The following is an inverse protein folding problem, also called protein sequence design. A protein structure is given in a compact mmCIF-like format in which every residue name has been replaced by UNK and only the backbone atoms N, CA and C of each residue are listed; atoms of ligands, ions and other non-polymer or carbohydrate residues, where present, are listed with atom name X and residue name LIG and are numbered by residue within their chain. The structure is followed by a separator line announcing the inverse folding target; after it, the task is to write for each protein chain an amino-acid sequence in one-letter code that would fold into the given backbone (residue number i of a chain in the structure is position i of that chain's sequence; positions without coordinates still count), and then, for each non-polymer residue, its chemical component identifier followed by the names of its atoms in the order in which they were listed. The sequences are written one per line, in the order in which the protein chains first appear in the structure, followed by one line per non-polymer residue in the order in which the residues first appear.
data_IF_632596183790
#
_entry.id   IF_632596183790
#
_cell.length_a   1.000
_cell.length_b   1.000
_cell.length_c   1.000
_cell.angle_alpha   90.00
_cell.angle_beta   90.00
_cell.angle_gamma   90.00
#
_symmetry.space_group_name_H-M   'P 1'
#
loop_
_entity.id
_entity.type
_entity.pdbx_description
1 polymer ?
#
# COMPACT_ATOMS: atom_id res chain seq x y z
N UNK A 1 -25.56 -46.37 -52.85
CA UNK A 1 -25.38 -45.34 -52.45
C UNK A 1 -24.89 -45.22 -51.12
N UNK A 2 -23.79 -44.79 -50.60
CA UNK A 2 -23.39 -44.89 -48.97
C UNK A 2 -23.86 -44.21 -48.05
N UNK A 3 -24.33 -44.84 -46.92
CA UNK A 3 -23.76 -45.01 -45.42
C UNK A 3 -23.64 -43.50 -45.15
N UNK A 4 -24.14 -43.09 -44.05
CA UNK A 4 -23.45 -41.74 -43.13
C UNK A 4 -23.35 -42.18 -42.18
N UNK A 5 -22.07 -41.75 -41.50
CA UNK A 5 -21.24 -42.48 -40.80
C UNK A 5 -21.22 -40.94 -39.62
N UNK A 6 -22.24 -40.54 -38.45
CA UNK A 6 -22.14 -39.56 -38.06
C UNK A 6 -20.70 -39.56 -36.72
N UNK A 7 -19.93 -38.93 -36.92
CA UNK A 7 -18.46 -38.92 -36.25
C UNK A 7 -18.96 -38.39 -34.53
N UNK A 8 -18.74 -38.52 -33.80
CA UNK A 8 -18.83 -37.94 -32.60
C UNK A 8 -17.74 -37.39 -32.23
N UNK A 9 -17.57 -35.55 -31.87
CA UNK A 9 -16.09 -34.89 -31.57
C UNK A 9 -16.65 -35.07 -30.38
N UNK A 10 -15.71 -35.17 -29.08
CA UNK A 10 -15.34 -35.55 -27.67
C UNK A 10 -14.42 -34.26 -27.92
N UNK A 11 -14.59 -32.89 -27.98
CA UNK A 11 -14.11 -31.98 -27.26
C UNK A 11 -13.49 -32.20 -25.87
N UNK A 12 -12.18 -32.12 -25.73
CA UNK A 12 -11.38 -32.41 -24.74
C UNK A 12 -10.75 -31.21 -24.40
N UNK A 13 -11.29 -30.57 -23.15
CA UNK A 13 -10.84 -29.04 -22.42
C UNK A 13 -9.71 -29.48 -21.87
N UNK A 14 -8.96 -28.44 -22.19
CA UNK A 14 -7.63 -28.88 -21.78
C UNK A 14 -7.38 -27.22 -21.59
N UNK A 15 -7.86 -27.20 -19.94
CA UNK A 15 -7.17 -25.78 -18.49
C UNK A 15 -5.78 -25.70 -18.82
N UNK A 16 -5.66 -24.22 -19.32
CA UNK A 16 -4.01 -24.21 -19.57
C UNK A 16 -3.90 -22.73 -18.52
N UNK A 17 -3.52 -23.61 -17.17
CA UNK A 17 -3.10 -22.94 -16.13
C UNK A 17 -1.61 -21.22 -16.44
N UNK A 18 -2.12 -20.57 -16.67
CA UNK A 18 -1.07 -19.36 -16.77
C UNK A 18 -0.31 -19.32 -15.47
N UNK A 19 0.90 -19.13 -16.10
CA UNK A 19 2.30 -19.02 -14.51
C UNK A 19 1.45 -17.68 -14.21
N UNK A 20 1.33 -17.77 -13.19
CA UNK A 20 1.02 -15.95 -11.77
C UNK A 20 2.83 -15.47 -11.50
N UNK A 21 3.13 -14.46 -12.71
CA UNK A 21 4.23 -13.89 -12.83
C UNK A 21 3.79 -12.80 -12.22
N UNK A 22 3.27 -12.71 -11.04
CA UNK A 22 2.97 -11.27 -10.08
C UNK A 22 4.56 -10.78 -9.83
N UNK A 23 5.53 -10.22 -11.16
CA UNK A 23 6.85 -9.29 -11.08
C UNK A 23 5.90 -7.96 -10.18
N UNK A 24 6.44 -7.74 -8.95
CA UNK A 24 5.98 -6.72 -8.06
C UNK A 24 5.70 -5.51 -9.00
N UNK A 25 4.54 -5.09 -9.01
CA UNK A 25 4.87 -3.46 -9.66
C UNK A 25 5.20 -2.34 -8.56
N UNK A 26 5.85 -0.98 -9.27
CA UNK A 26 6.44 -0.46 -9.11
C UNK A 26 5.22 0.49 -7.57
N UNK A 27 5.39 0.25 -6.28
CA UNK A 27 4.33 0.47 -5.47
C UNK A 27 4.38 2.14 -5.12
N UNK A 28 5.61 2.68 -5.50
CA UNK A 28 5.94 4.51 -5.36
C UNK A 28 6.17 4.55 -6.71
N UNK A 29 5.56 6.10 -7.12
CA UNK A 29 5.49 6.49 -8.40
C UNK A 29 6.80 7.85 -8.19
N UNK A 30 8.29 7.40 -8.72
CA UNK A 30 9.57 8.01 -8.67
C UNK A 30 9.12 9.39 -9.24
N UNK A 31 8.31 9.47 -10.11
CA UNK A 31 8.22 10.65 -10.73
C UNK A 31 7.03 11.82 -10.07
N UNK A 32 6.28 11.51 -9.06
CA UNK A 32 5.20 12.00 -8.47
C UNK A 32 5.65 13.24 -7.69
N UNK A 33 5.01 14.06 -7.57
CA UNK A 33 4.90 15.45 -6.85
C UNK A 33 4.38 15.00 -5.59
N UNK A 34 4.84 14.34 -4.24
CA UNK A 34 4.19 13.95 -3.08
C UNK A 34 3.78 15.53 -2.34
N UNK A 35 4.08 16.11 -2.45
CA UNK A 35 3.49 17.39 -2.04
C UNK A 35 1.80 17.79 -2.81
N UNK A 36 1.80 17.64 -3.82
CA UNK A 36 0.30 17.79 -4.58
C UNK A 36 -0.27 16.44 -4.14
N UNK A 37 0.25 15.12 -4.31
CA UNK A 37 -0.34 14.02 -3.88
C UNK A 37 -0.99 14.03 -2.36
N UNK A 38 -0.33 14.29 -1.17
CA UNK A 38 -1.09 14.68 -0.12
C UNK A 38 -1.55 15.91 -0.15
N UNK A 39 -1.45 17.08 -0.63
CA UNK A 39 -2.79 17.77 -0.84
C UNK A 39 -4.57 17.58 -1.96
N UNK A 40 -4.05 16.56 -2.42
CA UNK A 40 -5.01 16.17 -2.76
C UNK A 40 -5.56 15.09 -2.01
N UNK A 41 -4.93 14.03 -0.94
CA UNK A 41 -5.43 13.34 0.05
C UNK A 41 -6.20 13.84 0.91
N UNK A 42 -5.88 15.35 1.43
CA UNK A 42 -6.01 15.62 2.74
C UNK A 42 -8.00 16.32 1.98
N UNK A 43 -8.00 16.99 0.57
CA UNK A 43 -8.94 17.57 -0.27
C UNK A 43 -10.12 15.72 -0.48
N UNK A 44 -9.70 14.95 -0.08
CA UNK A 44 -10.50 14.04 -0.26
C UNK A 44 -10.96 13.07 1.15
N UNK A 45 -10.14 13.01 1.98
CA UNK A 45 -10.22 12.88 3.35
C UNK A 45 -11.39 13.71 3.99
N UNK A 46 -10.85 14.68 3.50
CA UNK A 46 -11.93 15.95 4.22
C UNK A 46 -13.31 15.52 3.62
N UNK A 47 -13.44 15.15 2.73
CA UNK A 47 -14.96 14.68 2.01
C UNK A 47 -15.35 13.13 2.33
N UNK A 48 -14.60 12.71 2.79
CA UNK A 48 -14.80 10.66 2.53
C UNK A 48 -15.03 10.67 4.40
N UNK A 49 -14.41 12.11 5.51
CA UNK A 49 -13.85 11.50 6.80
C UNK A 49 -13.20 10.37 7.02
N UNK A 50 -11.99 10.42 6.50
CA UNK A 50 -11.33 9.22 6.41
C UNK A 50 -9.69 9.96 6.81
N UNK A 51 -8.95 9.51 7.81
CA UNK A 51 -7.72 9.87 7.82
C UNK A 51 -6.80 9.53 6.85
N UNK A 52 -5.88 10.00 6.68
CA UNK A 52 -4.50 9.77 5.59
C UNK A 52 -3.09 8.72 6.29
N UNK A 53 -2.74 8.22 5.73
CA UNK A 53 -1.43 7.55 6.27
C UNK A 53 -0.71 7.65 4.82
N UNK A 54 0.55 8.15 5.45
CA UNK A 54 1.40 8.57 3.97
C UNK A 54 2.79 7.34 4.38
N UNK A 55 2.91 6.45 3.62
CA UNK A 55 3.81 5.33 3.62
C UNK A 55 5.01 5.80 2.96
N UNK A 56 5.65 6.43 3.52
CA UNK A 56 7.35 6.43 3.26
C UNK A 56 8.09 5.77 3.00
N UNK A 57 8.44 5.12 1.21
CA UNK A 57 9.40 3.73 1.21
C UNK A 57 9.71 4.27 -0.09
N UNK A 58 10.33 3.11 -0.96
CA UNK A 58 10.85 3.24 -2.38
C UNK A 58 10.98 1.85 -2.80
N UNK A 59 11.06 1.90 -3.85
CA UNK A 59 10.65 0.23 -4.97
C UNK A 59 11.59 -0.83 -4.74
N UNK A 60 12.69 -0.13 -4.38
CA UNK A 60 14.16 -0.61 -4.14
C UNK A 60 14.03 -1.76 -3.07
N UNK A 61 13.17 -1.10 -2.16
CA UNK A 61 13.12 -1.63 -0.47
C UNK A 61 12.18 -2.62 -0.13
N UNK A 62 12.45 -3.99 0.13
CA UNK A 62 11.86 -5.34 0.30
C UNK A 62 10.97 -5.24 1.28
N UNK A 63 11.30 -5.06 2.35
CA UNK A 63 10.18 -4.31 3.52
C UNK A 63 9.30 -3.79 3.23
N UNK A 64 9.00 -2.96 2.01
CA UNK A 64 7.92 -1.94 1.86
C UNK A 64 7.22 -2.59 0.69
N UNK A 65 7.65 -3.62 -0.10
CA UNK A 65 7.07 -4.58 -0.56
C UNK A 65 6.08 -5.70 0.22
N UNK A 66 6.92 -5.73 1.67
CA UNK A 66 6.20 -6.75 2.11
C UNK A 66 5.32 -6.08 3.12
N UNK A 67 5.26 -4.69 3.08
CA UNK A 67 3.93 -4.11 4.21
C UNK A 67 2.97 -3.63 2.83
N UNK A 68 3.22 -3.63 1.83
CA UNK A 68 2.28 -3.29 0.57
C UNK A 68 1.62 -4.60 0.80
N UNK A 69 2.46 -5.57 0.47
CA UNK A 69 1.41 -6.96 0.07
C UNK A 69 0.64 -7.68 1.45
N UNK A 70 0.74 -7.07 2.44
CA UNK A 70 0.00 -7.39 3.68
C UNK A 70 -1.03 -6.18 3.70
N UNK A 71 -1.02 -4.83 3.25
CA UNK A 71 -2.14 -3.58 3.17
C UNK A 71 -3.17 -4.45 1.86
N UNK A 72 -2.71 -5.16 1.07
CA UNK A 72 -3.30 -6.16 -0.07
C UNK A 72 -4.13 -7.15 0.41
N UNK A 73 -4.14 -8.21 1.62
CA UNK A 73 -4.92 -8.85 2.14
C UNK A 73 -6.23 -8.42 2.49
N UNK A 74 -7.35 -8.73 2.01
CA UNK A 74 -8.52 -8.67 1.47
C UNK A 74 -9.23 -8.16 2.79
N UNK A 75 -8.83 -8.63 4.11
CA UNK A 75 -9.32 -7.97 5.32
C UNK A 75 -8.73 -7.02 5.42
N UNK A 76 -7.38 -6.44 5.68
CA UNK A 76 -6.86 -5.60 5.59
C UNK A 76 -7.07 -4.27 4.87
N UNK A 77 -6.93 -4.79 3.80
CA UNK A 77 -7.08 -3.60 2.38
C UNK A 77 -9.10 -3.07 2.63
N UNK A 78 -9.67 -3.94 3.14
CA UNK A 78 -11.09 -3.73 3.51
C UNK A 78 -10.72 -2.44 4.80
N UNK A 79 -10.24 -2.68 5.60
CA UNK A 79 -9.71 -1.78 6.79
C UNK A 79 -8.91 -0.24 6.03
N UNK A 80 -8.39 -0.67 5.54
CA UNK A 80 -7.88 0.72 4.76
C UNK A 80 -8.89 1.82 4.18
N UNK A 81 -9.62 0.78 2.89
CA UNK A 81 -10.08 1.53 2.19
C UNK A 81 -11.57 2.29 2.97
N UNK A 82 -11.97 1.92 3.90
CA UNK A 82 -12.95 2.25 5.00
C UNK A 82 -12.89 3.46 5.41
N UNK A 83 -11.46 3.50 5.99
CA UNK A 83 -11.04 4.70 7.26
C UNK A 83 -9.69 5.19 6.71
N UNK A 84 -9.16 5.05 5.43
CA UNK A 84 -8.13 5.95 5.27
C UNK A 84 -8.18 6.35 3.47
N UNK A 85 -7.13 7.54 3.58
CA UNK A 85 -6.79 7.17 1.88
C UNK A 85 -5.20 7.02 2.14
N UNK A 86 -4.35 6.36 1.58
CA UNK A 86 -3.13 6.01 1.56
C UNK A 86 -2.59 7.04 0.70
N UNK A 87 -1.27 7.42 0.73
CA UNK A 87 -0.30 8.52 -0.10
C UNK A 87 0.78 7.60 0.33
N UNK A 88 1.49 6.97 -1.18
CA UNK A 88 2.82 6.55 -1.04
C UNK A 88 3.67 7.60 -1.49
N UNK A 89 4.97 7.67 -0.59
CA UNK A 89 5.83 9.20 -0.72
C UNK A 89 6.90 8.56 -1.07
N UNK A 90 8.19 8.39 -2.46
CA UNK A 90 8.85 8.00 -2.68
C UNK A 90 10.32 8.70 -1.84
N UNK A 91 10.90 8.01 -1.28
CA UNK A 91 12.24 8.68 -0.53
C UNK A 91 13.16 8.38 -1.49
N UNK A 92 13.50 7.62 -2.76
CA UNK A 92 14.48 7.02 -3.40
C UNK A 92 15.19 6.77 -3.01
N UNK A 93 16.64 6.94 -2.83
CA UNK A 93 18.14 6.38 -1.96
C UNK A 93 18.40 6.86 -0.75
N UNK A 94 16.99 7.64 -0.24
CA UNK A 94 16.94 9.05 1.09
C UNK A 94 17.44 10.17 0.33
N UNK A 95 17.13 10.08 -0.76
CA UNK A 95 17.58 11.38 -1.10
C UNK A 95 16.43 12.20 -1.86
N UNK A 96 15.04 11.74 -2.00
CA UNK A 96 13.62 12.83 -1.94
C UNK A 96 12.89 12.54 -1.28
N UNK A 97 11.70 13.86 -1.03
CA UNK A 97 11.04 14.18 -0.54
C UNK A 97 11.46 13.97 1.09
N UNK A 98 12.57 14.51 1.25
CA UNK A 98 13.10 13.83 2.93
C UNK A 98 12.48 15.67 3.55
N UNK A 99 12.18 16.51 3.20
CA UNK A 99 11.70 17.41 3.70
C UNK A 99 10.39 17.26 3.76
N UNK A 100 9.56 16.32 3.85
CA UNK A 100 7.84 15.75 3.65
C UNK A 100 8.10 14.80 4.99
N UNK A 101 9.15 14.40 4.87
CA UNK A 101 9.39 13.23 6.07
C UNK A 101 9.83 13.61 7.27
N UNK A 102 10.74 15.15 7.00
CA UNK A 102 11.06 15.89 8.70
C UNK A 102 9.70 16.55 8.94
N UNK A 103 8.35 17.25 7.98
CA UNK A 103 7.71 17.99 8.35
C UNK A 103 6.60 17.05 9.27
N UNK A 104 6.32 15.54 9.39
CA UNK A 104 5.67 15.06 9.13
C UNK A 104 6.32 13.50 10.73
N UNK A 105 7.18 14.43 11.16
CA UNK A 105 7.99 13.54 12.04
C UNK A 105 8.89 12.35 11.85
N UNK A 106 8.61 11.53 10.51
CA UNK A 106 9.23 10.71 10.64
C UNK A 106 10.72 10.54 9.91
N UNK A 107 11.33 10.10 10.99
CA UNK A 107 12.92 9.66 10.65
C UNK A 107 13.40 9.18 10.13
N UNK A 108 13.50 9.12 8.62
CA UNK A 108 14.01 7.85 7.63
C UNK A 108 15.58 7.32 8.24
N UNK A 109 15.97 8.12 8.71
CA UNK A 109 17.24 7.30 9.37
C UNK A 109 16.92 5.49 10.28
N UNK A 110 16.34 5.42 10.49
CA UNK A 110 15.40 4.24 11.60
C UNK A 110 14.70 3.50 10.36
N UNK A 111 14.92 3.70 8.92
CA UNK A 111 14.78 3.05 8.47
C UNK A 111 13.16 2.69 7.55
N UNK A 112 13.01 2.08 6.20
CA UNK A 112 11.82 2.48 6.03
C UNK A 112 11.43 1.14 5.36
N UNK A 113 9.59 0.44 5.52
CA UNK A 113 8.81 1.21 5.44
C UNK A 113 8.32 2.23 6.84
N UNK A 114 8.11 3.46 6.06
CA UNK A 114 8.04 4.36 7.77
C UNK A 114 6.32 5.11 7.58
N UNK A 115 5.21 4.89 8.29
CA UNK A 115 4.18 5.41 8.46
C UNK A 115 3.76 6.65 9.09
N UNK A 116 3.48 8.00 8.57
CA UNK A 116 2.68 8.49 9.72
C UNK A 116 1.30 8.90 9.00
N UNK A 117 0.48 9.00 10.60
CA UNK A 117 -1.10 9.48 10.24
C UNK A 117 -1.39 10.59 10.55
N UNK A 118 -2.62 11.20 9.18
CA UNK A 118 -2.97 12.39 9.40
C UNK A 118 -4.30 11.97 9.73
N UNK A 119 -4.91 13.41 10.56
CA UNK A 119 -6.37 13.70 10.62
C UNK A 119 -7.13 14.19 8.87
N UNK A 120 -8.02 13.95 8.84
CA UNK A 120 -8.60 14.24 7.97
C UNK A 120 -8.64 15.98 7.20
N UNK A 121 -8.28 16.82 8.11
CA UNK A 121 -7.67 17.95 7.81
C UNK A 121 -6.16 18.31 7.54
N UNK A 122 -5.20 16.94 7.56
CA UNK A 122 -4.03 17.07 7.40
C UNK A 122 -3.70 17.20 8.83
N UNK A 123 -3.68 17.17 9.59
CA UNK A 123 -2.83 17.93 11.53
C UNK A 123 -2.90 16.12 11.08
N UNK A 124 -1.34 15.61 12.00
CA UNK A 124 -0.38 15.36 12.05
C UNK A 124 -0.86 14.21 13.52
N UNK A 125 -1.26 13.27 13.42
CA UNK A 125 -2.31 12.23 14.68
C UNK A 125 -0.80 11.44 15.15
N UNK A 126 0.15 10.89 14.47
CA UNK A 126 1.25 9.83 14.30
C UNK A 126 2.35 10.27 13.70
N UNK A 127 3.52 9.20 14.33
CA UNK A 127 4.36 9.15 13.44
C UNK A 127 5.42 7.84 13.79
N UNK A 128 5.61 7.18 12.72
CA UNK A 128 6.30 6.02 12.75
C UNK A 128 8.00 6.83 12.93
N UNK A 129 8.58 6.88 14.61
CA UNK A 129 9.74 7.63 14.41
C UNK A 129 11.06 6.87 15.11
N UNK A 130 10.93 5.30 15.56
CA UNK A 130 11.97 4.49 15.91
C UNK A 130 11.83 2.77 15.29
N UNK A 131 11.30 3.57 13.89
CA UNK A 131 11.91 2.08 12.53
C UNK A 131 10.59 0.90 13.33
N UNK A 132 9.61 1.33 13.84
CA UNK A 132 8.39 0.15 13.93
C UNK A 132 8.18 -1.20 13.01
N UNK A 133 8.43 -0.28 11.28
CA UNK A 133 8.15 -1.49 10.30
C UNK A 133 9.43 -1.37 9.29
N UNK A 134 10.22 -1.22 10.00
CA UNK A 134 11.48 -1.61 9.45
C UNK A 134 11.81 -2.58 9.05
N UNK A 135 11.96 -3.77 9.91
CA UNK A 135 11.73 -5.08 8.84
C UNK A 135 10.38 -5.95 8.64
N UNK A 136 9.67 -4.96 8.44
CA UNK A 136 7.79 -5.72 7.93
C UNK A 136 7.88 -6.80 7.59
N UNK A 137 9.00 -7.42 6.75
CA UNK A 137 8.88 -9.18 6.01
C UNK A 137 9.19 -10.02 7.02
N UNK A 138 9.39 -9.66 8.61
CA UNK A 138 9.26 -10.43 9.90
C UNK A 138 8.54 -10.26 10.89
N UNK A 139 7.67 -9.26 10.49
CA UNK A 139 6.62 -8.72 11.32
C UNK A 139 5.56 -9.85 10.75
N UNK A 140 4.11 -9.95 12.19
CA UNK A 140 2.82 -10.42 11.99
C UNK A 140 2.02 -9.90 11.80
N UNK A 141 0.89 -10.50 11.09
CA UNK A 141 -0.11 -9.60 9.95
C UNK A 141 -1.06 -8.98 11.30
N UNK A 142 -0.76 -8.80 12.26
CA UNK A 142 -1.49 -8.71 13.60
C UNK A 142 -1.03 -7.22 13.53
N UNK A 143 0.33 -6.79 14.04
CA UNK A 143 0.95 -5.93 14.00
C UNK A 143 0.37 -4.57 12.84
N UNK A 144 0.46 -4.68 11.71
CA UNK A 144 0.22 -4.08 10.65
C UNK A 144 -1.64 -3.93 11.12
N UNK A 145 -2.33 -4.75 11.35
CA UNK A 145 -3.92 -4.48 11.51
C UNK A 145 -4.27 -3.64 12.84
N UNK A 146 -3.17 -3.89 13.70
CA UNK A 146 -3.57 -3.46 15.08
C UNK A 146 -3.03 -1.33 14.93
N UNK A 147 -2.13 -1.60 14.09
CA UNK A 147 -1.60 -0.05 14.07
C UNK A 147 -3.10 0.73 12.84
N UNK A 148 -3.45 -0.35 12.37
CA UNK A 148 -4.68 0.45 11.02
C UNK A 148 -6.18 0.55 11.79
N UNK A 149 -6.14 -0.61 12.99
CA UNK A 149 -7.39 -0.26 13.51
C UNK A 149 -6.97 0.77 15.08
N UNK A 150 -6.04 1.12 15.17
CA UNK A 150 -6.00 1.96 16.60
C UNK A 150 -5.94 3.52 15.77
N UNK A 151 -5.36 3.70 14.57
CA UNK A 151 -6.01 5.15 14.30
C UNK A 151 -6.49 5.65 12.97
N UNK A 152 -8.04 4.97 13.35
CA UNK A 152 -9.07 4.87 12.37
C UNK A 152 -9.75 6.59 12.93
N UNK A 153 -10.50 7.56 11.84
CA UNK A 153 -11.22 8.12 12.09
C UNK A 153 -12.08 7.95 13.82
N UNK A 154 -11.93 8.68 14.13
CA UNK A 154 -12.78 8.61 15.99
C UNK A 154 -14.14 9.11 15.06
N UNK A 155 -15.13 8.68 15.51
CA UNK A 155 -16.61 9.12 15.36
C UNK A 155 -16.98 10.59 16.36
#
# INVERSE_FOLDING_TARGET
MTLGRSLILVLALVAVAAPANAASENIYDEKADAHKLISAAVSEAARSHKNIVLDFGANWCGDCHALDAEMRKPELASLIEKNYVVVHVDVGRFDKNLDLARKYGVPLKKGIPALAVLDPHGKLLYAQDQGQFEDARHMEYESFKAFFEQWRPKE
#
